data_IF_110146246651
#
_entry.id   IF_110146246651
#
_cell.length_a   1.000
_cell.length_b   1.000
_cell.length_c   1.000
_cell.angle_alpha   90.00
_cell.angle_beta   90.00
_cell.angle_gamma   90.00
#
_symmetry.space_group_name_H-M   'P 1'
#
loop_
_entity.id
_entity.type
_entity.pdbx_description
1 polymer ?
#
# COMPACT_ATOMS: atom_id res chain seq x y z
N UNK A 1 -69.10 -15.17 39.45
CA UNK A 1 -69.19 -15.86 38.45
C UNK A 1 -69.07 -14.59 36.59
N UNK A 2 -68.07 -14.88 36.43
CA UNK A 2 -67.47 -14.25 35.32
C UNK A 2 -66.77 -12.73 34.80
N UNK A 3 -65.29 -13.34 34.71
CA UNK A 3 -64.56 -12.07 34.64
C UNK A 3 -64.72 -11.50 33.18
N UNK A 4 -64.31 -10.16 33.02
CA UNK A 4 -63.85 -10.06 31.82
C UNK A 4 -63.10 -8.62 31.99
N UNK A 5 -61.55 -8.63 31.87
CA UNK A 5 -60.76 -7.72 31.29
C UNK A 5 -60.92 -5.89 31.20
N UNK A 6 -60.12 -5.35 32.72
CA UNK A 6 -60.03 -4.08 32.29
C UNK A 6 -58.59 -3.91 31.21
N UNK A 7 -59.09 -3.02 30.06
CA UNK A 7 -57.85 -2.41 28.79
C UNK A 7 -57.43 -1.17 29.29
N UNK A 8 -56.05 -1.29 30.30
CA UNK A 8 -55.62 -0.48 30.52
C UNK A 8 -54.48 0.04 29.31
N UNK A 9 -54.96 1.04 28.88
CA UNK A 9 -53.95 1.37 27.55
C UNK A 9 -52.75 2.27 28.09
N UNK A 10 -51.81 1.37 28.31
CA UNK A 10 -50.24 1.75 28.39
C UNK A 10 -50.00 2.58 27.13
N UNK A 11 -49.55 4.11 27.72
CA UNK A 11 -49.00 4.87 27.10
C UNK A 11 -47.90 4.45 27.02
N UNK A 12 -46.54 4.12 26.17
CA UNK A 12 -45.62 3.85 26.08
C UNK A 12 -44.75 4.97 25.65
N UNK A 13 -43.79 5.57 26.92
CA UNK A 13 -42.95 6.94 26.77
C UNK A 13 -41.83 6.51 25.87
N UNK A 14 -41.25 6.99 24.88
CA UNK A 14 -40.56 6.57 24.32
C UNK A 14 -39.16 7.28 24.96
N UNK A 15 -38.82 6.85 25.79
CA UNK A 15 -37.43 8.07 25.63
C UNK A 15 -36.06 7.86 24.63
N UNK A 16 -36.02 9.29 24.24
CA UNK A 16 -35.16 8.98 23.27
C UNK A 16 -33.64 9.44 23.92
N UNK A 17 -33.02 8.41 23.80
CA UNK A 17 -32.01 8.57 24.02
C UNK A 17 -31.05 9.27 23.31
N UNK A 18 -31.05 10.47 22.92
CA UNK A 18 -29.74 11.30 22.56
C UNK A 18 -28.89 10.85 22.75
N UNK A 19 -27.58 10.20 22.42
CA UNK A 19 -26.51 10.02 21.97
C UNK A 19 -25.64 11.27 21.72
N UNK A 20 -25.56 12.03 22.66
CA UNK A 20 -24.57 13.32 22.70
C UNK A 20 -22.84 13.16 22.00
N UNK A 21 -22.60 12.44 20.23
CA UNK A 21 -21.80 12.76 20.59
C UNK A 21 -20.52 13.61 20.61
N UNK A 22 -19.81 13.67 21.07
CA UNK A 22 -18.79 14.85 21.07
C UNK A 22 -17.92 15.00 20.37
N UNK A 23 -18.36 15.99 19.39
CA UNK A 23 -17.54 16.74 18.54
C UNK A 23 -16.07 16.51 18.98
N UNK A 24 -14.88 15.62 18.52
CA UNK A 24 -13.43 15.62 18.73
C UNK A 24 -12.68 16.53 17.96
N UNK A 25 -12.74 17.96 18.18
CA UNK A 25 -12.34 18.83 16.83
C UNK A 25 -10.62 18.26 17.25
N UNK A 26 -10.01 17.76 16.02
CA UNK A 26 -8.41 17.63 15.64
C UNK A 26 -8.01 18.92 15.12
N UNK A 27 -7.70 19.86 16.06
CA UNK A 27 -7.02 21.03 15.76
C UNK A 27 -5.54 21.00 15.36
N UNK A 28 -5.17 20.45 13.75
CA UNK A 28 -3.90 20.48 13.30
C UNK A 28 -3.52 21.46 12.68
N UNK A 29 -3.04 22.11 14.00
CA UNK A 29 -2.18 23.44 13.62
C UNK A 29 -0.79 22.93 13.11
N UNK A 30 -0.96 23.22 11.49
CA UNK A 30 0.35 22.81 11.25
C UNK A 30 1.40 23.76 11.74
N UNK A 31 2.80 22.77 12.13
CA UNK A 31 4.22 23.23 11.83
C UNK A 31 4.21 23.36 10.48
N UNK A 32 5.16 24.54 10.15
CA UNK A 32 5.96 24.99 9.06
C UNK A 32 7.24 23.92 8.84
N UNK A 33 7.17 22.94 9.05
CA UNK A 33 7.80 21.71 8.42
C UNK A 33 8.66 22.29 7.23
N UNK A 34 10.19 22.74 7.12
CA UNK A 34 10.73 23.01 6.46
C UNK A 34 10.83 22.24 4.95
N UNK A 35 10.37 22.03 4.38
CA UNK A 35 10.44 20.88 2.79
C UNK A 35 11.58 20.66 2.56
N UNK A 36 12.40 19.73 2.84
CA UNK A 36 13.76 19.47 2.38
C UNK A 36 13.33 18.83 0.71
N UNK A 37 13.37 19.24 0.02
CA UNK A 37 13.24 18.72 -1.28
C UNK A 37 14.69 17.96 -1.93
N UNK A 38 14.27 16.93 -2.48
CA UNK A 38 15.59 16.17 -2.44
C UNK A 38 15.48 15.44 -4.23
N UNK A 39 15.83 16.26 -4.64
CA UNK A 39 15.67 16.00 -6.82
C UNK A 39 16.03 14.32 -7.03
N UNK A 40 17.02 14.11 -6.15
CA UNK A 40 17.48 12.99 -6.94
C UNK A 40 16.33 11.67 -6.46
N UNK A 41 15.59 11.88 -5.59
CA UNK A 41 14.64 10.68 -5.76
C UNK A 41 13.77 11.41 -6.12
N UNK A 42 12.88 12.53 -6.54
CA UNK A 42 11.91 13.13 -6.80
C UNK A 42 11.91 14.00 -7.88
N UNK A 43 12.55 14.06 -8.96
CA UNK A 43 12.88 14.93 -9.96
C UNK A 43 11.35 15.95 -10.71
N UNK A 44 10.41 15.46 -10.80
CA UNK A 44 9.52 15.81 -11.08
C UNK A 44 8.07 16.57 -9.70
N UNK A 45 8.54 17.06 -9.04
CA UNK A 45 7.24 16.99 -7.76
C UNK A 45 7.07 18.54 -8.15
N UNK A 46 5.77 18.51 -9.18
CA UNK A 46 5.02 19.71 -9.44
C UNK A 46 3.60 19.23 -8.34
N UNK A 47 3.21 20.32 -7.41
CA UNK A 47 2.58 20.39 -6.75
C UNK A 47 1.18 20.84 -7.66
N UNK A 48 0.86 19.94 -8.49
CA UNK A 48 -0.95 20.24 -9.03
C UNK A 48 -1.50 19.37 -7.80
N UNK A 49 -2.26 20.65 -7.43
CA UNK A 49 -3.31 20.93 -6.56
C UNK A 49 -4.77 19.69 -6.46
N UNK A 50 -4.70 19.25 -8.04
CA UNK A 50 -5.58 17.86 -7.91
C UNK A 50 -5.29 16.38 -8.20
N UNK A 51 -3.57 16.42 -8.17
CA UNK A 51 -3.17 14.79 -8.11
C UNK A 51 -2.60 14.06 -7.09
N UNK A 52 -3.09 13.37 -6.70
CA UNK A 52 -2.29 12.53 -5.55
C UNK A 52 -1.06 12.15 -6.00
N UNK A 53 -0.38 12.66 -5.12
CA UNK A 53 1.42 12.85 -5.30
C UNK A 53 1.79 11.01 -5.24
N UNK A 54 1.35 10.69 -5.79
CA UNK A 54 2.00 8.71 -5.69
C UNK A 54 2.76 8.69 -7.28
N UNK A 55 3.39 9.15 -7.81
CA UNK A 55 4.57 9.21 -9.00
C UNK A 55 5.52 9.41 -8.77
N UNK A 56 6.28 10.35 -8.05
CA UNK A 56 7.84 10.24 -7.54
C UNK A 56 8.62 9.64 -8.14
N UNK A 57 8.57 7.99 -7.95
CA UNK A 57 9.06 6.62 -8.55
C UNK A 57 7.72 5.83 -8.95
N UNK A 58 8.02 5.55 -10.63
CA UNK A 58 7.32 3.94 -10.78
C UNK A 58 8.05 2.85 -11.25
N UNK A 59 7.50 1.94 -10.83
CA UNK A 59 8.25 0.33 -10.62
C UNK A 59 7.46 -0.81 -10.74
N UNK A 60 7.77 -1.14 -11.74
CA UNK A 60 7.02 -2.30 -12.62
C UNK A 60 7.57 -3.79 -12.05
N UNK A 61 6.85 -4.66 -11.42
CA UNK A 61 7.68 -6.18 -10.94
C UNK A 61 6.76 -6.97 -11.47
N UNK A 62 7.37 -8.07 -11.79
CA UNK A 62 6.71 -9.50 -11.86
C UNK A 62 6.59 -10.40 -11.07
N UNK A 63 6.00 -11.03 -10.94
CA UNK A 63 6.70 -12.11 -9.65
C UNK A 63 6.03 -11.82 -8.72
N UNK A 64 5.74 -11.07 -8.18
CA UNK A 64 5.49 -9.89 -7.01
C UNK A 64 3.54 -10.39 -6.42
N UNK A 65 3.61 -11.09 -6.74
CA UNK A 65 2.02 -11.67 -6.09
C UNK A 65 1.86 -13.33 -6.10
N UNK A 66 1.37 -13.69 -4.83
CA UNK A 66 1.11 -14.84 -4.58
C UNK A 66 0.81 -15.92 -5.59
N UNK A 67 1.02 -16.72 -5.91
CA UNK A 67 0.52 -17.88 -7.33
C UNK A 67 -0.03 -18.66 -6.43
N UNK A 68 -1.17 -18.87 -7.31
CA UNK A 68 -2.23 -19.98 -7.15
C UNK A 68 -1.91 -21.50 -6.88
N UNK A 69 -0.82 -21.79 -7.53
CA UNK A 69 -0.14 -23.06 -7.51
C UNK A 69 1.31 -22.62 -7.22
N UNK A 70 2.12 -24.05 -6.82
CA UNK A 70 3.55 -24.33 -7.22
C UNK A 70 4.37 -24.17 -8.49
N UNK A 71 3.44 -24.02 -9.43
CA UNK A 71 3.86 -24.01 -10.75
C UNK A 71 5.02 -22.74 -11.23
N UNK A 72 5.90 -22.94 -11.59
CA UNK A 72 7.00 -22.05 -12.29
C UNK A 72 5.76 -21.02 -13.55
N UNK A 73 5.01 -21.30 -14.20
CA UNK A 73 3.96 -20.99 -15.21
C UNK A 73 2.96 -20.36 -14.66
N UNK A 74 2.34 -20.16 -12.97
CA UNK A 74 1.45 -20.21 -12.78
C UNK A 74 1.07 -18.01 -13.31
N UNK A 75 -0.11 -18.12 -13.63
CA UNK A 75 -0.29 -16.66 -14.55
C UNK A 75 0.18 -15.29 -13.30
N UNK A 76 -0.56 -15.48 -12.62
CA UNK A 76 -0.20 -14.43 -11.19
C UNK A 76 1.40 -14.31 -10.88
N UNK A 77 2.23 -15.10 -11.52
CA UNK A 77 4.01 -14.58 -11.47
C UNK A 77 4.12 -13.66 -12.58
N UNK A 78 2.91 -13.25 -13.76
CA UNK A 78 3.63 -12.80 -14.81
C UNK A 78 2.53 -11.36 -14.99
N UNK A 79 1.84 -11.25 -13.63
CA UNK A 79 1.05 -9.81 -13.93
C UNK A 79 1.97 -9.30 -13.20
N UNK A 80 2.14 -7.87 -14.06
CA UNK A 80 3.04 -6.83 -14.01
C UNK A 80 2.32 -5.96 -13.08
N UNK A 81 2.71 -5.64 -11.49
CA UNK A 81 2.44 -4.85 -10.48
C UNK A 81 3.15 -3.46 -10.51
N UNK A 82 2.43 -2.86 -10.70
CA UNK A 82 2.86 -1.27 -10.78
C UNK A 82 2.59 -0.36 -9.49
N UNK A 83 3.97 -0.25 -8.91
CA UNK A 83 3.94 0.61 -7.94
C UNK A 83 4.10 2.14 -8.14
N UNK A 84 3.37 2.72 -7.41
CA UNK A 84 3.35 4.40 -7.96
C UNK A 84 3.80 4.96 -6.67
N UNK A 85 4.69 5.45 -6.44
CA UNK A 85 5.34 5.62 -5.06
C UNK A 85 5.12 7.21 -4.72
N UNK A 86 5.06 7.37 -3.75
CA UNK A 86 5.48 8.92 -2.88
C UNK A 86 6.63 8.62 -2.48
N UNK A 87 7.76 9.40 -1.93
CA UNK A 87 9.06 9.62 -1.32
C UNK A 87 8.71 10.44 0.14
N UNK A 88 9.39 10.59 0.85
CA UNK A 88 9.11 11.11 1.86
C UNK A 88 10.41 11.24 2.47
N UNK A 89 10.72 12.77 3.34
CA UNK A 89 12.15 13.41 3.62
C UNK A 89 12.83 12.65 4.70
N UNK A 90 12.42 11.19 4.92
CA UNK A 90 13.23 10.30 5.79
C UNK A 90 13.24 9.09 5.01
N UNK A 91 13.38 9.00 3.77
CA UNK A 91 13.96 8.52 2.55
C UNK A 91 12.73 7.12 2.21
N UNK A 92 11.67 6.85 3.26
CA UNK A 92 10.65 6.16 3.02
C UNK A 92 10.14 6.38 1.67
N UNK A 93 9.56 5.22 0.92
CA UNK A 93 8.55 5.62 0.31
C UNK A 93 7.35 4.69 0.53
N UNK A 94 6.03 5.07 0.00
CA UNK A 94 4.76 4.26 -0.04
C UNK A 94 4.40 4.09 -1.52
N UNK A 95 3.98 3.25 -1.57
CA UNK A 95 3.82 2.75 -3.30
C UNK A 95 2.22 2.22 -3.16
N UNK A 96 1.36 3.17 -4.11
CA UNK A 96 0.21 2.49 -4.28
C UNK A 96 0.36 1.41 -5.53
N UNK A 97 -0.71 0.04 -5.45
CA UNK A 97 -0.15 -0.74 -6.08
C UNK A 97 -1.44 -1.39 -7.13
N UNK A 98 -1.14 -1.41 -8.92
CA UNK A 98 -1.99 -1.76 -9.46
C UNK A 98 -1.57 -2.89 -10.38
N UNK A 99 -2.60 -3.41 -11.14
CA UNK A 99 -2.03 -4.79 -11.90
C UNK A 99 -2.64 -4.19 -13.49
N UNK A 100 -3.06 -2.94 -13.81
CA UNK A 100 -2.70 -2.60 -15.36
C UNK A 100 -2.36 -1.18 -15.31
N UNK A 101 -1.96 -0.08 -14.62
CA UNK A 101 -0.91 0.82 -14.88
C UNK A 101 -1.29 2.15 -14.70
N UNK A 102 -2.38 2.56 -13.85
CA UNK A 102 -3.37 3.56 -13.17
C UNK A 102 -3.63 4.38 -14.56
N UNK A 103 -4.69 3.97 -15.50
CA UNK A 103 -6.07 4.33 -16.21
C UNK A 103 -6.64 4.90 -14.95
N UNK A 104 -7.46 5.63 -15.77
CA UNK A 104 -8.49 6.26 -15.21
C UNK A 104 -10.39 5.65 -14.27
N UNK A 105 -9.72 4.67 -14.57
CA UNK A 105 -10.44 3.66 -13.93
C UNK A 105 -10.09 2.74 -13.15
N UNK A 106 -8.90 2.30 -12.84
CA UNK A 106 -7.75 1.32 -12.03
C UNK A 106 -7.65 1.42 -10.88
N UNK A 107 -8.42 0.79 -10.16
CA UNK A 107 -8.12 0.53 -8.65
C UNK A 107 -7.44 0.19 -7.87
N UNK A 108 -6.56 0.65 -6.92
CA UNK A 108 -5.43 0.10 -5.81
C UNK A 108 -5.47 -1.40 -5.37
N UNK A 109 -5.04 -2.05 -5.76
CA UNK A 109 -4.96 -3.82 -4.64
C UNK A 109 -4.00 -4.01 -3.63
N UNK A 110 -3.39 -2.98 -3.53
CA UNK A 110 -2.35 -3.10 -2.32
C UNK A 110 -1.16 -1.81 -2.25
N UNK A 111 -0.42 -1.80 -1.54
CA UNK A 111 0.47 -0.85 -0.76
C UNK A 111 1.70 -1.47 -0.69
N UNK A 112 2.78 -1.11 -0.93
CA UNK A 112 4.45 -1.31 -0.35
C UNK A 112 4.75 -0.32 0.53
N UNK A 113 5.03 -0.83 1.38
CA UNK A 113 5.82 0.42 2.69
C UNK A 113 7.41 -0.01 2.26
N UNK A 114 8.29 1.09 1.93
CA UNK A 114 9.89 0.61 1.50
C UNK A 114 10.84 2.15 2.58
N UNK A 115 11.53 0.89 3.43
CA UNK A 115 11.94 1.85 4.27
C UNK A 115 13.77 1.53 3.99
N UNK A 116 14.60 2.77 4.39
CA UNK A 116 16.31 2.22 4.26
C UNK A 116 16.68 1.07 5.28
N UNK A 117 17.57 0.30 4.62
CA UNK A 117 18.09 -0.69 5.77
C UNK A 117 18.48 -0.22 7.35
N UNK A 118 19.17 0.89 7.67
CA UNK A 118 19.33 1.15 9.15
C UNK A 118 17.91 1.28 9.63
N UNK A 119 16.62 1.73 8.92
CA UNK A 119 15.26 1.18 9.74
C UNK A 119 15.17 0.13 9.94
N UNK A 120 15.12 -1.03 8.62
CA UNK A 120 14.79 -2.25 9.06
C UNK A 120 15.63 -3.05 10.08
N UNK A 121 16.95 -2.84 10.11
CA UNK A 121 17.36 -3.19 11.35
C UNK A 121 17.09 -3.37 12.69
N UNK A 122 16.49 -2.11 13.04
CA UNK A 122 15.67 -1.56 14.17
C UNK A 122 14.45 -2.02 14.58
N UNK A 123 13.98 -3.04 13.00
CA UNK A 123 12.04 -3.47 13.62
C UNK A 123 12.61 -4.54 14.69
N UNK A 124 11.58 -5.29 15.52
CA UNK A 124 11.75 -5.81 16.24
C UNK A 124 11.72 -7.34 15.19
N UNK A 125 11.95 -8.32 16.05
CA UNK A 125 12.71 -9.85 15.29
C UNK A 125 11.72 -10.49 14.57
N UNK A 126 10.65 -9.95 14.98
CA UNK A 126 8.80 -10.69 14.91
C UNK A 126 8.77 -10.02 13.80
N UNK A 127 8.94 -8.80 13.71
CA UNK A 127 8.60 -7.82 12.42
C UNK A 127 9.63 -8.22 10.91
N UNK A 128 10.60 -8.37 11.17
CA UNK A 128 11.45 -8.53 9.81
C UNK A 128 11.33 -9.44 9.07
N UNK A 129 10.65 -10.59 9.31
CA UNK A 129 9.89 -11.47 8.69
C UNK A 129 9.02 -11.19 7.53
N UNK A 130 8.10 -10.13 7.69
CA UNK A 130 7.39 -9.40 6.90
C UNK A 130 8.24 -8.70 5.07
N UNK A 131 9.21 -8.52 5.71
CA UNK A 131 9.77 -7.78 4.89
C UNK A 131 10.80 -8.63 3.94
N UNK A 132 10.90 -7.71 2.49
CA UNK A 132 11.54 -8.28 1.79
C UNK A 132 12.81 -7.60 1.20
N UNK A 133 14.13 -7.88 1.15
CA UNK A 133 15.30 -7.16 0.61
C UNK A 133 15.28 -7.24 -0.94
N UNK A 134 15.30 -5.25 -1.71
CA UNK A 134 15.19 -5.11 -2.60
C UNK A 134 16.80 -5.88 -3.30
N UNK A 135 17.58 -5.46 -2.92
CA UNK A 135 18.76 -5.98 -3.91
C UNK A 135 18.71 -7.79 -4.43
N UNK A 136 17.79 -8.41 -3.60
CA UNK A 136 18.10 -9.50 -4.02
C UNK A 136 16.14 -10.04 -4.83
N UNK A 137 15.38 -9.05 -4.18
CA UNK A 137 13.77 -8.64 -4.82
C UNK A 137 14.01 -8.40 -6.36
N UNK A 138 14.48 -7.60 -6.19
CA UNK A 138 14.25 -6.62 -7.56
C UNK A 138 15.06 -7.21 -8.91
N UNK A 139 15.69 -7.91 -8.96
CA UNK A 139 16.37 -9.07 -10.46
C UNK A 139 15.29 -10.34 -10.49
N UNK A 140 14.89 -10.81 -9.27
CA UNK A 140 14.13 -11.67 -9.49
C UNK A 140 12.94 -10.98 -9.76
N UNK A 141 11.99 -10.02 -9.74
CA UNK A 141 10.79 -9.42 -9.79
C UNK A 141 11.38 -8.97 -11.09
N UNK A 142 12.26 -8.91 -11.94
CA UNK A 142 12.54 -8.27 -13.26
C UNK A 142 12.09 -6.94 -12.69
N UNK A 143 12.39 -6.30 -11.65
CA UNK A 143 11.89 -5.18 -11.81
C UNK A 143 12.25 -4.05 -12.70
N UNK A 144 11.93 -3.23 -13.22
CA UNK A 144 11.97 -1.75 -14.12
C UNK A 144 11.74 -0.67 -13.38
N UNK A 145 11.75 0.57 -14.21
CA UNK A 145 11.79 1.84 -13.83
C UNK A 145 11.19 2.91 -15.17
N UNK A 146 9.87 2.25 -15.40
CA UNK A 146 9.37 2.50 -16.74
C UNK A 146 9.54 4.38 -17.29
N UNK A 147 9.61 4.94 -16.37
CA UNK A 147 9.49 6.43 -16.19
C UNK A 147 10.80 7.51 -16.68
N UNK A 148 11.74 6.58 -16.31
CA UNK A 148 12.92 7.15 -15.96
C UNK A 148 14.03 6.68 -17.19
N UNK A 149 14.88 7.07 -17.40
CA UNK A 149 15.72 7.82 -18.61
C UNK A 149 16.92 6.34 -17.98
N UNK A 150 17.99 5.63 -18.79
CA UNK A 150 18.75 5.10 -18.58
C UNK A 150 19.84 5.66 -17.25
N UNK A 151 19.91 6.39 -17.73
CA UNK A 151 21.10 7.09 -16.58
C UNK A 151 20.67 7.44 -15.54
N UNK A 152 19.22 7.79 -15.14
CA UNK A 152 18.55 8.17 -14.11
C UNK A 152 18.31 6.92 -13.56
N UNK A 153 17.92 6.27 -14.10
CA UNK A 153 17.23 4.14 -13.41
C UNK A 153 19.10 4.23 -13.15
N UNK A 154 19.99 4.08 -13.62
CA UNK A 154 21.09 3.61 -12.66
C UNK A 154 21.80 4.39 -11.88
N UNK A 155 21.36 5.88 -11.59
CA UNK A 155 21.78 6.38 -10.13
C UNK A 155 20.84 6.04 -9.02
N UNK A 156 19.72 5.73 -9.45
CA UNK A 156 18.35 5.22 -8.59
C UNK A 156 18.50 3.61 -8.23
N UNK A 157 18.79 2.81 -8.95
CA UNK A 157 19.04 1.29 -8.68
C UNK A 157 20.09 0.62 -7.21
N UNK A 158 20.76 1.56 -7.18
CA UNK A 158 22.05 1.47 -5.99
C UNK A 158 21.32 2.20 -4.75
N UNK A 159 20.50 3.20 -4.61
CA UNK A 159 19.54 3.33 -3.70
C UNK A 159 18.66 2.60 -3.18
N UNK A 160 17.91 2.11 -3.94
CA UNK A 160 16.49 1.41 -4.14
C UNK A 160 17.11 -0.25 -3.69
N UNK A 161 17.93 -0.81 -3.77
CA UNK A 161 18.83 -2.01 -3.62
C UNK A 161 19.40 -2.33 -2.19
N UNK A 162 19.42 -1.11 -1.50
CA UNK A 162 19.48 -0.88 0.02
C UNK A 162 18.32 -0.27 0.88
N UNK A 163 17.15 -1.12 0.39
CA UNK A 163 15.77 -0.59 1.21
C UNK A 163 15.07 -2.30 1.27
N UNK A 164 14.32 -2.19 1.93
CA UNK A 164 12.87 -3.31 2.47
C UNK A 164 12.08 -2.57 2.12
N UNK A 165 11.02 -3.93 1.32
CA UNK A 165 9.59 -3.81 0.64
C UNK A 165 9.05 -4.37 1.89
N UNK A 166 7.69 -4.02 2.64
CA UNK A 166 6.43 -4.60 3.31
C UNK A 166 5.46 -4.68 2.38
N UNK A 167 4.73 -5.77 1.52
CA UNK A 167 3.86 -5.46 0.62
C UNK A 167 2.52 -6.30 0.90
N UNK A 168 1.52 -5.43 1.36
CA UNK A 168 0.27 -5.79 2.05
C UNK A 168 -0.71 -5.42 0.81
N UNK A 169 -1.35 -6.85 0.20
CA UNK A 169 -2.67 -7.10 -0.61
C UNK A 169 -4.18 -6.88 0.30
N UNK A 170 -5.35 -5.66 -0.19
CA UNK A 170 -6.22 -6.13 0.18
C UNK A 170 -7.13 -6.85 -1.32
N UNK A 171 -6.25 -6.88 -2.69
CA UNK A 171 -7.52 -7.03 -3.17
C UNK A 171 -6.55 -8.17 -4.33
N UNK A 172 -6.85 -9.31 -4.99
CA UNK A 172 -6.52 -10.29 -5.95
C UNK A 172 -6.92 -8.91 -7.55
N UNK A 173 -6.25 -9.89 -8.49
CA UNK A 173 -6.38 -8.72 -9.56
C UNK A 173 -7.49 -8.60 -10.42
N UNK A 174 -8.46 -10.16 -10.00
CA UNK A 174 -9.61 -10.06 -10.86
C UNK A 174 -10.75 -10.33 -10.27
N UNK A 175 -10.26 -9.35 -8.74
CA UNK A 175 -12.22 -9.18 -8.17
C UNK A 175 -12.56 -7.97 -7.99
N UNK A 176 -13.40 -7.87 -7.92
CA UNK A 176 -14.34 -7.06 -8.40
C UNK A 176 -14.49 -6.03 -7.41
N UNK A 177 -14.74 -6.45 -6.02
CA UNK A 177 -14.33 -5.50 -4.72
C UNK A 177 -13.04 -6.45 -4.01
N UNK A 178 -12.66 -5.65 -2.78
CA UNK A 178 -11.69 -6.36 -2.01
C UNK A 178 -12.73 -6.93 -1.13
N UNK A 179 -12.52 -8.75 -1.15
CA UNK A 179 -13.37 -9.15 -0.11
C UNK A 179 -12.43 -9.93 0.91
N UNK A 180 -12.97 -10.10 1.73
CA UNK A 180 -12.15 -10.58 3.15
C UNK A 180 -10.87 -10.05 3.95
N UNK A 181 -10.02 -10.73 4.29
CA UNK A 181 -8.88 -9.83 5.21
C UNK A 181 -7.46 -9.69 4.38
N UNK A 182 -6.99 -8.29 4.63
CA UNK A 182 -6.02 -8.08 3.42
C UNK A 182 -4.70 -9.16 4.19
N UNK A 183 -3.53 -9.48 3.20
CA UNK A 183 -2.35 -10.36 3.42
C UNK A 183 -1.23 -9.99 3.53
N UNK A 184 -0.14 -10.28 3.81
CA UNK A 184 1.38 -9.83 3.78
C UNK A 184 2.08 -10.60 2.18
N UNK A 185 2.95 -10.01 1.63
CA UNK A 185 3.45 -11.18 0.58
C UNK A 185 5.01 -11.07 0.68
N UNK A 186 5.68 -11.61 0.70
CA UNK A 186 7.30 -11.97 0.81
C UNK A 186 7.32 -12.58 -0.37
N UNK A 187 7.54 -11.43 -0.96
CA UNK A 187 8.53 -11.98 -2.49
C UNK A 187 10.03 -12.72 -2.79
N UNK A 188 10.30 -11.83 -1.66
CA UNK A 188 11.51 -13.80 -1.58
C UNK A 188 11.31 -15.31 -1.12
N UNK A 189 10.02 -14.90 -0.91
CA UNK A 189 9.63 -16.81 -0.39
C UNK A 189 9.11 -17.17 -1.95
N UNK A 190 9.08 -16.27 -3.51
CA UNK A 190 8.23 -17.10 -4.64
C UNK A 190 9.35 -18.02 -5.54
N UNK A 191 8.62 -18.92 -5.78
CA UNK A 191 9.44 -20.26 -5.96
C UNK A 191 10.67 -19.41 -7.40
N UNK A 192 12.12 -19.95 -6.95
CA UNK A 192 12.86 -19.90 -7.93
C UNK A 192 12.92 -19.98 -9.31
N UNK A 193 13.43 -19.24 -10.38
CA UNK A 193 13.49 -19.97 -11.61
C UNK A 193 14.38 -19.98 -11.99
N UNK A 194 15.32 -20.93 -12.48
CA UNK A 194 16.66 -20.75 -13.29
C UNK A 194 16.88 -19.79 -14.38
#
# INVERSE_FOLDING_TARGET
MKLLKAMLITFSLLAAFSANAAEHNHDHAGAAVQKLYNETLNPRQNEYPNHLGFNDLHIQAIRHMVPDTHSNDDPLLQVIVHHHCKAYEDSTLICLMFHTGMKDQDKPMGFEYIIPTAMYEKLPEEEKHFWHYHLTEVPRAKATFPDLTADEAAKILPVVNETYGKVIYFKKPHDALPLGEPYVVIVQDMPEQD
#
